data_IF_324165555639
#
_entry.id   IF_324165555639
#
_cell.length_a   1.000
_cell.length_b   1.000
_cell.length_c   1.000
_cell.angle_alpha   90.00
_cell.angle_beta   90.00
_cell.angle_gamma   90.00
#
_symmetry.space_group_name_H-M   'P 1'
#
loop_
_entity.id
_entity.type
_entity.pdbx_description
1 polymer ?
#
# COMPACT_ATOMS: atom_id res chain seq x y z
N UNK A 1 8.70 -19.06 -10.09
CA UNK A 1 7.98 -17.82 -9.34
C UNK A 1 7.75 -18.09 -8.25
N UNK A 2 8.18 -17.44 -7.25
CA UNK A 2 8.34 -16.99 -5.84
C UNK A 2 6.54 -16.92 -5.26
N UNK A 3 6.10 -17.89 -4.56
CA UNK A 3 4.20 -17.50 -3.74
C UNK A 3 5.19 -15.81 -2.85
N UNK A 4 4.43 -15.05 -3.01
CA UNK A 4 4.15 -13.38 -2.23
C UNK A 4 3.99 -14.46 -0.96
N UNK A 5 4.88 -13.72 0.05
CA UNK A 5 4.37 -14.51 1.60
C UNK A 5 2.99 -13.72 2.04
N UNK A 6 2.27 -14.91 2.62
CA UNK A 6 0.49 -14.01 2.93
C UNK A 6 0.53 -13.45 4.11
N UNK A 7 1.46 -12.83 4.99
CA UNK A 7 1.41 -11.59 5.35
C UNK A 7 2.47 -10.71 5.25
N UNK A 8 2.54 -9.49 5.01
CA UNK A 8 3.44 -8.31 5.19
C UNK A 8 3.54 -7.19 5.64
N UNK A 9 4.01 -6.73 6.69
CA UNK A 9 4.12 -5.51 7.37
C UNK A 9 5.10 -4.59 6.45
N UNK A 10 4.50 -3.68 6.34
CA UNK A 10 5.25 -2.58 5.84
C UNK A 10 5.46 -1.06 6.91
N UNK A 11 6.55 -0.36 6.14
CA UNK A 11 7.16 1.04 7.24
C UNK A 11 7.57 1.70 5.71
N UNK A 12 7.06 3.10 5.90
CA UNK A 12 7.17 4.12 4.94
C UNK A 12 6.98 5.03 4.84
N UNK A 13 6.11 5.86 3.87
CA UNK A 13 6.18 7.37 3.83
C UNK A 13 4.89 7.67 2.56
N UNK A 14 3.82 8.62 2.98
CA UNK A 14 3.21 9.12 1.96
C UNK A 14 3.51 10.52 1.64
N UNK A 15 3.48 11.17 0.66
CA UNK A 15 3.59 12.51 0.12
C UNK A 15 2.56 13.54 -0.57
N UNK A 16 1.86 14.36 -0.08
CA UNK A 16 0.76 14.80 -0.84
C UNK A 16 1.16 16.40 0.06
N UNK A 17 0.75 17.20 -1.18
CA UNK A 17 0.54 18.87 -0.59
C UNK A 17 1.96 19.47 0.00
N UNK A 18 3.27 19.03 -0.81
CA UNK A 18 4.75 19.16 -0.34
C UNK A 18 5.05 18.70 1.06
N UNK A 19 3.93 17.67 1.47
CA UNK A 19 4.20 17.21 3.01
C UNK A 19 4.42 15.85 3.26
N UNK A 20 5.52 15.25 3.96
CA UNK A 20 5.72 14.09 4.06
C UNK A 20 5.08 13.49 5.18
N UNK A 21 4.96 12.44 5.33
CA UNK A 21 4.44 11.75 6.32
C UNK A 21 5.06 10.43 6.99
N UNK A 22 5.18 10.02 7.79
CA UNK A 22 4.98 8.63 7.73
C UNK A 22 3.81 7.45 7.92
N UNK A 23 3.51 6.22 7.51
CA UNK A 23 2.69 5.40 7.33
C UNK A 23 2.97 4.10 7.20
N UNK A 24 2.44 3.00 8.36
CA UNK A 24 2.47 1.14 8.13
C UNK A 24 1.31 0.93 7.54
N UNK A 25 1.43 -0.53 6.58
CA UNK A 25 0.63 -1.45 6.85
C UNK A 25 1.07 -2.49 6.63
N UNK A 26 -0.46 -3.44 7.01
CA UNK A 26 -0.04 -4.69 7.68
C UNK A 26 -1.57 -5.52 6.33
N UNK A 27 -0.71 -6.39 5.50
CA UNK A 27 -1.28 -6.73 4.59
C UNK A 27 -0.90 -8.10 4.41
N UNK A 28 -2.20 -9.33 4.41
CA UNK A 28 -2.62 -10.17 3.94
C UNK A 28 -2.53 -10.26 2.31
N UNK A 29 -1.75 -10.93 1.72
CA UNK A 29 -1.93 -11.00 0.42
C UNK A 29 -1.69 -12.98 0.04
N UNK A 30 -3.20 -12.99 -0.88
CA UNK A 30 -3.59 -14.77 -1.08
C UNK A 30 -4.19 -14.97 -2.13
N UNK A 31 -3.33 -15.63 -3.11
CA UNK A 31 -3.77 -15.22 -4.42
C UNK A 31 -4.22 -14.13 -5.03
N UNK A 32 -3.36 -13.54 -5.10
CA UNK A 32 -3.53 -11.93 -5.97
C UNK A 32 -4.64 -11.30 -5.20
N UNK A 33 -5.42 -11.21 -3.95
CA UNK A 33 -6.26 -10.28 -3.47
C UNK A 33 -5.22 -10.28 -2.27
N UNK A 34 -5.61 -8.86 -2.12
CA UNK A 34 -5.13 -7.97 -0.75
C UNK A 34 -5.94 -7.58 -0.12
N UNK A 35 -5.41 -7.87 1.69
CA UNK A 35 -6.77 -7.25 2.04
C UNK A 35 -5.79 -6.81 3.75
N UNK A 36 -5.96 -6.06 4.17
CA UNK A 36 -5.07 -5.49 5.65
C UNK A 36 -5.81 -4.13 6.50
N UNK A 37 -4.59 -3.57 6.86
CA UNK A 37 -5.16 -2.52 7.51
C UNK A 37 -4.04 -1.64 7.25
N UNK A 38 -4.14 -0.06 7.12
CA UNK A 38 -3.08 0.93 7.34
C UNK A 38 -3.25 1.58 8.98
N UNK A 39 -1.94 2.21 8.73
CA UNK A 39 -2.25 3.47 9.65
C UNK A 39 -1.12 4.37 10.03
N UNK A 40 -1.53 5.57 10.28
CA UNK A 40 -1.08 7.19 9.75
C UNK A 40 -1.49 8.49 10.91
N UNK A 41 -0.87 9.21 10.48
CA UNK A 41 -1.98 10.57 11.76
C UNK A 41 -3.02 10.29 11.19
N UNK A 42 -3.81 9.95 10.30
CA UNK A 42 -5.41 10.41 10.09
C UNK A 42 -6.06 9.22 10.59
N UNK A 43 -5.14 7.91 11.35
CA UNK A 43 -6.02 6.80 12.28
C UNK A 43 -5.37 5.96 11.29
N UNK A 44 -6.47 4.59 11.29
CA UNK A 44 -6.65 3.10 10.80
C UNK A 44 -7.80 3.42 9.67
N UNK A 45 -7.07 2.40 8.95
CA UNK A 45 -8.02 2.25 7.71
C UNK A 45 -7.84 1.01 7.59
N UNK A 46 -8.86 0.72 6.67
CA UNK A 46 -9.11 -0.53 6.27
C UNK A 46 -8.38 -1.21 4.67
N UNK A 47 -7.83 -1.96 4.59
CA UNK A 47 -6.97 -1.94 3.32
C UNK A 47 -7.68 -3.42 2.49
N UNK A 48 -7.91 -2.93 1.38
CA UNK A 48 -8.49 -4.54 0.45
C UNK A 48 -7.88 -4.01 -0.94
N UNK A 49 -7.81 -5.41 -2.04
CA UNK A 49 -7.58 -4.78 -3.10
C UNK A 49 -6.69 -5.96 -3.90
N UNK A 50 -6.09 -5.66 -5.09
CA UNK A 50 -5.29 -7.11 -5.91
C UNK A 50 -4.03 -6.89 -6.47
N UNK A 51 -3.74 -7.51 -6.41
CA UNK A 51 -2.03 -7.92 -7.29
C UNK A 51 -1.52 -8.67 -8.27
N UNK A 52 -1.14 -8.37 -9.26
CA UNK A 52 -0.62 -9.16 -10.36
C UNK A 52 0.64 -10.08 -9.86
N UNK A 53 0.44 -11.13 -9.55
CA UNK A 53 2.13 -11.54 -9.22
C UNK A 53 2.93 -12.09 -10.65
N UNK A 54 2.34 -11.96 -11.62
CA UNK A 54 3.11 -11.68 -13.06
C UNK A 54 3.79 -10.91 -12.72
N UNK A 55 2.94 -9.54 -12.48
CA UNK A 55 3.63 -7.96 -13.63
C UNK A 55 4.04 -7.78 -11.98
N UNK A 56 3.70 -7.75 -10.90
CA UNK A 56 3.89 -6.78 -9.46
C UNK A 56 3.03 -5.59 -9.52
N UNK A 57 1.83 -5.67 -11.00
CA UNK A 57 0.82 -4.20 -10.26
C UNK A 57 -0.30 -4.66 -9.11
N UNK A 58 -0.07 -3.92 -8.42
CA UNK A 58 -1.24 -3.65 -7.46
C UNK A 58 -2.20 -2.80 -8.03
N UNK A 59 -3.56 -2.72 -7.31
CA UNK A 59 -4.63 -1.70 -6.69
C UNK A 59 -5.27 -1.95 -5.44
N UNK A 60 -4.99 -1.02 -4.95
CA UNK A 60 -5.68 -0.95 -3.34
C UNK A 60 -6.51 -0.29 -3.39
N UNK A 61 -7.76 -0.04 -2.60
CA UNK A 61 -8.35 0.95 -1.73
C UNK A 61 -8.44 0.95 -0.18
N UNK A 62 -7.96 2.00 0.07
CA UNK A 62 -8.58 2.55 1.81
C UNK A 62 -9.30 3.21 1.71
N UNK A 63 -9.86 2.57 3.03
CA UNK A 63 -10.96 3.34 3.66
C UNK A 63 -11.48 3.54 4.96
N UNK A 64 -11.47 4.48 5.55
CA UNK A 64 -11.98 5.08 6.88
C UNK A 64 -12.93 5.89 6.46
N UNK A 65 -13.80 6.59 8.25
CA UNK A 65 -14.93 6.64 8.31
C UNK A 65 -15.22 8.12 7.08
N UNK A 66 -16.06 7.51 5.99
CA UNK A 66 -16.26 8.23 4.83
C UNK A 66 -15.04 8.85 3.75
N UNK A 67 -14.16 8.58 4.09
CA UNK A 67 -12.94 8.56 3.10
C UNK A 67 -12.48 7.63 2.64
N UNK A 68 -12.06 7.55 1.54
CA UNK A 68 -11.54 6.18 0.55
C UNK A 68 -10.85 6.78 -0.50
N UNK A 69 -9.63 5.70 -0.41
CA UNK A 69 -8.14 6.46 -1.33
C UNK A 69 -7.80 4.98 -2.37
N UNK A 70 -8.09 5.21 -3.38
CA UNK A 70 -7.62 4.59 -4.91
C UNK A 70 -5.94 4.44 -4.82
N UNK A 71 -5.27 3.73 -4.88
CA UNK A 71 -3.68 3.54 -4.55
C UNK A 71 -4.02 2.71 -5.78
N UNK A 72 -3.08 3.22 -6.91
CA UNK A 72 -2.01 2.23 -7.78
C UNK A 72 -0.75 2.02 -8.23
N UNK A 73 -0.13 0.76 -8.18
CA UNK A 73 1.16 1.16 -8.23
C UNK A 73 2.26 -0.41 -8.81
N UNK A 74 3.17 -0.42 -8.10
CA UNK A 74 4.06 -1.76 -8.31
C UNK A 74 4.46 -2.43 -6.58
N UNK A 75 4.09 -3.58 -6.96
CA UNK A 75 5.23 -4.65 -5.67
C UNK A 75 6.07 -5.11 -6.17
N UNK A 76 7.03 -5.20 -5.70
CA UNK A 76 8.29 -5.38 -6.35
C UNK A 76 9.22 -6.21 -4.85
N UNK A 77 10.03 -7.55 -5.27
CA UNK A 77 10.93 -8.16 -4.61
C UNK A 77 12.47 -7.19 -4.46
N UNK A 78 13.01 -6.73 -3.74
CA UNK A 78 14.49 -6.19 -3.41
C UNK A 78 14.95 -7.44 -3.73
N UNK A 79 16.56 -7.13 -4.34
CA UNK A 79 17.70 -8.56 -4.32
C UNK A 79 18.41 -8.83 -2.70
N UNK A 80 17.75 -7.79 -2.06
CA UNK A 80 17.87 -8.35 -0.26
C UNK A 80 16.78 -8.97 0.01
N UNK A 81 15.62 -9.60 -0.55
CA UNK A 81 14.51 -10.29 0.18
C UNK A 81 13.12 -9.48 0.04
N UNK A 82 13.34 -8.36 0.66
CA UNK A 82 12.48 -7.47 0.99
C UNK A 82 11.21 -6.84 -0.03
N UNK A 83 10.33 -6.49 0.67
CA UNK A 83 9.44 -5.94 -0.61
C UNK A 83 8.73 -4.87 0.04
N UNK A 84 8.47 -3.92 -1.77
CA UNK A 84 8.43 -2.49 -1.65
C UNK A 84 7.62 -2.30 -2.31
N UNK A 85 6.58 -0.98 -2.15
CA UNK A 85 5.71 -0.83 -2.87
C UNK A 85 5.62 0.50 -3.44
N UNK A 86 5.63 1.07 -4.87
CA UNK A 86 5.34 2.35 -5.41
C UNK A 86 4.43 2.44 -5.40
N UNK A 87 3.66 3.65 -5.19
CA UNK A 87 2.38 4.03 -6.30
C UNK A 87 2.21 5.17 -5.79
N UNK A 88 1.10 5.75 -6.97
CA UNK A 88 0.56 7.11 -6.79
C UNK A 88 -1.02 6.87 -6.21
N UNK A 89 -2.10 8.00 -5.78
CA UNK A 89 -2.90 7.68 -5.20
C UNK A 89 -3.81 8.65 -5.46
N UNK A 90 -5.46 8.17 -5.90
CA UNK A 90 -6.32 10.12 -5.05
C UNK A 90 -7.28 9.56 -4.10
N UNK A 91 -7.04 10.76 -3.30
CA UNK A 91 -8.55 10.67 -2.00
C UNK A 91 -9.85 11.02 -2.67
N UNK A 92 -10.62 10.90 -1.65
CA UNK A 92 -12.08 11.30 -1.71
C UNK A 92 -12.38 12.49 -0.91
N UNK A 93 -11.11 12.59 0.15
CA UNK A 93 -10.43 13.99 1.07
C UNK A 93 -10.22 15.22 -0.06
N UNK A 94 -11.16 15.68 -0.19
CA UNK A 94 -10.44 17.68 -1.46
C UNK A 94 -10.32 16.72 -2.65
N UNK A 95 -10.29 15.60 -2.97
CA UNK A 95 -9.32 14.86 -4.31
C UNK A 95 -8.34 14.94 -4.18
N UNK A 96 -7.47 14.72 -3.04
CA UNK A 96 -6.04 14.99 -2.45
C UNK A 96 -4.82 13.87 -3.05
N UNK A 97 -4.20 13.79 -4.16
CA UNK A 97 -3.56 13.15 -4.96
C UNK A 97 -2.11 13.07 -4.33
N UNK A 98 -1.70 12.13 -4.45
CA UNK A 98 -0.29 11.92 -3.61
C UNK A 98 0.38 10.62 -3.91
N UNK A 99 1.87 10.15 -3.30
CA UNK A 99 2.69 9.06 -3.62
C UNK A 99 2.82 8.39 -2.15
N UNK A 100 3.04 7.32 -2.48
CA UNK A 100 3.10 6.27 -1.39
C UNK A 100 4.42 5.52 -1.47
N UNK A 101 5.21 5.59 -0.96
CA UNK A 101 6.50 4.28 -0.86
C UNK A 101 6.73 3.77 0.19
N UNK A 102 6.54 2.02 0.10
CA UNK A 102 6.61 1.45 1.34
C UNK A 102 7.51 0.29 1.35
N UNK A 103 8.24 -0.07 1.84
CA UNK A 103 9.08 -1.61 2.34
C UNK A 103 8.86 -2.09 3.58
N UNK A 104 8.97 -3.43 3.35
CA UNK A 104 8.78 -4.34 3.88
C UNK A 104 10.04 -4.82 4.84
N UNK A 105 10.19 -5.59 5.76
CA UNK A 105 11.35 -6.29 6.82
C UNK A 105 11.55 -7.57 5.43
N UNK A 106 13.27 -8.19 5.74
CA UNK A 106 13.95 -8.62 4.97
C UNK A 106 13.48 -10.04 5.16
#
# INVERSE_FOLDING_TARGET
QGLLPPNLAFSGTYSENGETKTTTYNLNISDGIVNGFSHDDDGRARVTGKVCASSGVLALMEQRDGVHMEIMGTLMQSPSGAYEIQADYISSYLGTEGRLFLQSAA
#
